data_IF_539228517822
#
_entry.id   IF_539228517822
#
_cell.length_a   1.000
_cell.length_b   1.000
_cell.length_c   1.000
_cell.angle_alpha   90.00
_cell.angle_beta   90.00
_cell.angle_gamma   90.00
#
_symmetry.space_group_name_H-M   'P 1'
#
loop_
_entity.id
_entity.type
_entity.pdbx_description
1 polymer ?
#
# COMPACT_ATOMS: atom_id res chain seq x y z
N UNK A 1 17.71 1.53 22.13
CA UNK A 1 16.41 2.71 22.54
C UNK A 1 15.20 1.78 21.29
N UNK A 2 14.41 1.66 21.59
CA UNK A 2 12.97 0.92 21.13
C UNK A 2 12.93 2.61 20.22
N UNK A 3 12.85 2.15 18.71
CA UNK A 3 11.85 3.72 17.96
C UNK A 3 10.27 3.09 18.63
N UNK A 4 10.22 4.43 18.83
CA UNK A 4 8.41 4.25 18.43
C UNK A 4 8.09 5.50 17.20
N UNK A 5 6.97 5.12 16.64
CA UNK A 5 6.24 5.59 15.32
C UNK A 5 4.92 5.66 15.35
N UNK A 6 4.23 6.85 15.74
CA UNK A 6 2.68 7.18 15.55
C UNK A 6 2.53 7.24 14.31
N UNK A 7 1.40 6.49 14.07
CA UNK A 7 0.46 6.69 12.52
C UNK A 7 -0.63 6.00 12.45
N UNK A 8 -1.73 7.53 12.08
CA UNK A 8 -3.01 7.11 12.00
C UNK A 8 -3.26 7.32 10.72
N UNK A 9 -4.11 5.90 10.04
CA UNK A 9 -4.97 6.17 8.77
C UNK A 9 -5.76 6.66 7.87
N UNK A 10 -6.71 6.98 9.35
CA UNK A 10 -7.72 7.77 8.24
C UNK A 10 -8.14 8.60 9.52
N UNK A 11 -9.42 9.68 9.03
CA UNK A 11 -10.38 9.68 10.13
C UNK A 11 -10.77 9.28 11.35
N UNK A 12 -11.23 7.84 10.75
CA UNK A 12 -12.13 7.03 11.79
C UNK A 12 -11.20 6.41 12.38
N UNK A 13 -9.97 5.69 12.12
CA UNK A 13 -9.01 4.87 12.29
C UNK A 13 -7.92 5.51 13.54
N UNK A 14 -8.00 4.86 14.46
CA UNK A 14 -7.64 5.15 15.99
C UNK A 14 -5.75 5.50 15.26
N UNK A 15 -5.44 6.11 16.15
CA UNK A 15 -3.34 6.83 16.43
C UNK A 15 -2.83 5.60 17.12
N UNK A 16 -1.82 4.88 16.18
CA UNK A 16 -1.25 3.87 16.87
C UNK A 16 0.33 4.04 16.99
N UNK A 17 0.45 3.55 18.17
CA UNK A 17 2.22 3.96 18.44
C UNK A 17 2.87 2.63 18.07
N UNK A 18 3.46 2.22 17.48
CA UNK A 18 4.38 1.54 16.99
C UNK A 18 5.92 1.10 17.41
N UNK A 19 5.82 0.46 17.74
CA UNK A 19 7.37 -0.13 18.29
C UNK A 19 7.91 -1.70 17.90
N UNK A 20 9.49 -1.80 18.04
CA UNK A 20 9.91 -3.15 18.09
C UNK A 20 10.19 -3.72 19.32
N UNK A 21 9.57 -4.83 19.95
CA UNK A 21 10.14 -5.20 21.32
C UNK A 21 10.32 -6.39 21.09
N UNK A 22 11.79 -6.44 21.12
CA UNK A 22 12.53 -8.02 20.76
C UNK A 22 12.10 -8.48 19.56
N UNK A 23 11.47 -9.44 19.44
CA UNK A 23 11.26 -10.38 18.14
C UNK A 23 9.76 -10.10 17.71
N UNK A 24 9.16 -9.03 18.11
CA UNK A 24 7.80 -8.85 17.46
C UNK A 24 7.67 -7.03 17.82
N UNK A 25 6.78 -6.56 16.52
CA UNK A 25 6.03 -5.72 16.13
C UNK A 25 5.02 -4.91 16.73
N UNK A 26 4.92 -4.29 17.67
CA UNK A 26 3.39 -4.13 18.50
C UNK A 26 2.98 -2.61 17.94
N UNK A 27 1.91 -2.69 18.02
CA UNK A 27 1.54 -1.49 17.88
C UNK A 27 0.43 -1.31 19.16
N UNK A 28 0.40 0.00 19.79
CA UNK A 28 -0.53 0.77 21.12
C UNK A 28 -1.38 1.92 20.78
N UNK A 29 -2.77 1.63 20.90
CA UNK A 29 -3.69 2.82 21.31
C UNK A 29 -3.84 3.24 22.83
N UNK A 30 -2.79 4.47 23.03
CA UNK A 30 -2.48 4.89 24.63
C UNK A 30 -1.75 3.56 25.06
N UNK A 31 -2.37 3.29 26.12
CA UNK A 31 -1.67 1.86 26.93
C UNK A 31 -1.98 0.53 26.52
N UNK A 32 -2.80 0.41 25.68
CA UNK A 32 -3.32 -1.13 25.43
C UNK A 32 -2.49 -1.14 24.37
N UNK A 33 -2.02 -2.49 24.57
CA UNK A 33 -1.55 -3.41 22.57
C UNK A 33 -2.72 -4.11 22.13
N UNK A 34 -3.09 -3.36 20.96
CA UNK A 34 -3.90 -3.43 20.31
C UNK A 34 -3.36 -4.30 19.21
N UNK A 35 -2.25 -4.39 19.09
CA UNK A 35 -1.70 -5.49 17.64
C UNK A 35 -0.54 -5.62 18.47
N UNK A 36 -0.09 -7.37 18.06
CA UNK A 36 1.27 -8.07 18.20
C UNK A 36 1.56 -8.44 16.93
N UNK A 37 2.58 -8.23 16.39
CA UNK A 37 3.28 -9.45 15.27
C UNK A 37 4.52 -10.16 15.91
N UNK A 38 4.14 -10.87 15.88
CA UNK A 38 5.64 -11.80 16.37
C UNK A 38 6.54 -12.21 14.59
N UNK A 39 7.82 -12.41 14.43
CA UNK A 39 8.77 -12.56 13.51
C UNK A 39 8.42 -13.20 13.10
N UNK A 40 8.12 -14.09 14.35
CA UNK A 40 8.01 -15.89 13.34
C UNK A 40 6.71 -16.04 12.70
N UNK A 41 5.52 -15.34 12.98
CA UNK A 41 4.25 -15.24 12.12
C UNK A 41 4.00 -14.63 10.84
N UNK A 42 5.51 -13.77 10.37
CA UNK A 42 5.19 -13.07 9.38
C UNK A 42 5.54 -13.91 7.92
N UNK A 43 4.41 -13.84 7.30
CA UNK A 43 4.93 -14.49 5.82
C UNK A 43 5.03 -13.43 4.94
N UNK A 44 4.99 -12.19 5.23
CA UNK A 44 5.10 -11.50 3.77
C UNK A 44 5.40 -10.10 4.51
N UNK A 45 6.28 -9.23 4.07
CA UNK A 45 6.44 -8.27 4.05
C UNK A 45 6.04 -7.38 3.21
N UNK A 46 5.53 -6.17 2.70
CA UNK A 46 4.97 -5.26 1.47
C UNK A 46 5.38 -3.96 1.80
N UNK A 47 6.42 -2.88 0.72
CA UNK A 47 6.20 -2.11 0.96
C UNK A 47 5.60 -1.21 -0.19
N UNK A 48 4.53 -0.13 -0.45
CA UNK A 48 3.56 0.24 -1.13
C UNK A 48 3.87 2.00 -1.21
N UNK A 49 3.73 2.41 -2.70
CA UNK A 49 3.30 3.77 -2.30
C UNK A 49 2.23 4.27 -2.58
N UNK A 50 1.52 4.89 -1.46
CA UNK A 50 -0.20 5.37 -1.34
C UNK A 50 -0.34 6.55 -1.28
N UNK A 51 -1.16 7.56 -1.81
CA UNK A 51 -1.58 8.21 -1.92
C UNK A 51 -1.91 8.97 -0.37
N UNK A 52 -1.75 9.93 0.10
CA UNK A 52 -1.58 10.72 0.99
C UNK A 52 -1.94 12.32 1.14
N UNK A 53 -3.13 12.92 0.43
CA UNK A 53 -3.12 13.95 -0.01
C UNK A 53 -2.99 14.31 -1.03
N UNK A 54 -2.15 15.79 -0.98
CA UNK A 54 -1.36 15.51 -2.35
C UNK A 54 0.17 15.26 -2.46
N UNK A 55 0.07 14.40 -1.41
CA UNK A 55 1.61 13.65 -1.21
C UNK A 55 1.56 12.31 -1.54
N UNK A 56 2.69 11.53 -1.60
CA UNK A 56 2.84 10.10 -1.75
C UNK A 56 3.77 9.77 -0.60
N UNK A 57 3.26 8.68 0.26
CA UNK A 57 3.81 7.91 1.10
C UNK A 57 4.28 6.43 1.00
N UNK A 58 4.90 6.25 1.82
CA UNK A 58 5.79 4.98 1.65
C UNK A 58 4.64 3.79 2.78
N UNK A 59 4.13 2.63 2.69
CA UNK A 59 3.33 2.10 3.23
C UNK A 59 3.91 0.69 3.60
N UNK A 60 4.21 0.06 4.51
CA UNK A 60 4.54 -0.77 5.27
C UNK A 60 3.52 -2.46 5.76
N UNK A 61 3.26 -2.76 4.97
CA UNK A 61 2.18 -4.15 5.87
C UNK A 61 2.94 -5.43 5.52
N UNK A 62 2.76 -5.53 6.80
CA UNK A 62 3.26 -6.92 7.45
C UNK A 62 2.63 -7.96 7.44
N UNK A 63 2.18 -9.12 6.97
CA UNK A 63 1.08 -10.19 6.78
C UNK A 63 1.51 -11.39 7.58
N UNK A 64 0.72 -11.92 8.02
CA UNK A 64 0.48 -12.55 9.16
C UNK A 64 -1.17 -13.91 8.73
N UNK A 65 -0.71 -15.12 9.49
CA UNK A 65 -1.80 -15.72 9.09
C UNK A 65 -2.82 -15.54 9.48
N UNK A 66 -2.87 -14.67 10.75
CA UNK A 66 -4.14 -13.89 11.69
C UNK A 66 -4.45 -12.12 10.84
N UNK A 67 -3.69 -12.19 9.99
CA UNK A 67 -3.95 -10.91 8.86
C UNK A 67 -2.84 -9.70 9.32
N UNK A 68 -2.89 -8.79 8.96
CA UNK A 68 -2.47 -7.81 8.58
C UNK A 68 -2.01 -6.66 9.55
N UNK A 69 -0.52 -6.39 9.69
CA UNK A 69 -0.43 -5.12 10.44
C UNK A 69 -0.24 -4.09 8.92
N UNK A 70 -0.53 -2.57 9.69
CA UNK A 70 0.02 -1.81 8.25
C UNK A 70 -0.09 -0.55 9.26
N UNK A 71 1.34 0.31 8.84
CA UNK A 71 1.77 1.40 8.80
C UNK A 71 2.87 2.17 8.20
N UNK A 72 2.32 3.84 8.01
CA UNK A 72 2.91 4.74 6.74
C UNK A 72 4.20 5.59 7.32
N UNK A 73 4.82 6.34 6.31
CA UNK A 73 5.52 7.42 6.18
C UNK A 73 5.11 8.68 6.63
N UNK A 74 3.52 8.62 6.46
CA UNK A 74 2.77 9.94 6.68
C UNK A 74 1.83 9.41 7.87
N UNK A 75 1.36 10.01 8.55
CA UNK A 75 0.00 10.28 9.56
C UNK A 75 -0.90 11.19 9.26
N UNK A 76 -2.26 10.67 9.27
CA UNK A 76 -3.19 11.56 9.37
C UNK A 76 -3.34 12.80 10.19
N UNK A 77 -3.83 13.87 9.84
CA UNK A 77 -4.18 15.38 10.56
C UNK A 77 -5.52 15.51 10.28
N UNK A 78 -6.10 15.47 9.35
CA UNK A 78 -6.96 15.98 8.79
C UNK A 78 -7.68 16.01 7.45
N UNK A 79 -8.48 16.65 6.88
CA UNK A 79 -9.23 16.83 5.47
C UNK A 79 -7.90 16.98 4.95
N UNK A 80 -7.04 16.26 3.68
CA UNK A 80 -6.39 16.59 3.26
C UNK A 80 -5.13 17.09 3.80
N UNK A 81 -4.64 16.83 4.89
CA UNK A 81 -3.37 17.37 5.31
C UNK A 81 -3.15 15.67 6.38
N UNK A 82 -1.67 15.80 5.93
CA UNK A 82 -1.20 14.87 6.37
C UNK A 82 0.19 14.81 7.46
N UNK A 83 0.80 14.80 8.27
CA UNK A 83 1.86 14.79 8.59
C UNK A 83 3.32 14.01 8.42
N UNK A 84 4.40 14.31 8.23
CA UNK A 84 4.89 13.89 7.65
C UNK A 84 5.73 12.93 9.04
N UNK A 85 5.89 12.06 8.88
CA UNK A 85 6.28 10.99 10.42
C UNK A 85 7.30 9.98 9.34
N UNK A 86 7.96 10.27 8.22
CA UNK A 86 9.39 9.68 7.27
C UNK A 86 10.49 9.32 8.37
N UNK A 87 10.78 9.81 9.38
CA UNK A 87 11.90 9.37 9.76
C UNK A 87 11.73 8.53 11.03
N UNK A 88 10.75 8.49 11.93
CA UNK A 88 10.29 7.62 12.74
C UNK A 88 9.95 6.52 12.36
N UNK A 89 9.67 6.94 10.82
CA UNK A 89 8.96 5.77 10.10
C UNK A 89 10.30 4.56 9.43
N UNK A 90 11.54 5.52 8.64
CA UNK A 90 12.58 4.51 8.53
C UNK A 90 13.38 4.00 9.78
N UNK A 91 13.43 4.39 11.03
CA UNK A 91 14.10 3.99 11.88
C UNK A 91 13.07 2.91 12.42
N UNK A 92 11.73 3.06 12.47
CA UNK A 92 10.59 1.29 12.86
C UNK A 92 11.45 0.54 11.46
N UNK A 93 11.23 0.92 10.50
CA UNK A 93 11.05 -0.12 9.56
C UNK A 93 12.34 -0.56 9.08
N UNK A 94 13.73 -0.17 10.15
CA UNK A 94 14.64 -0.93 9.60
C UNK A 94 14.98 -1.59 10.61
N UNK A 95 14.67 -0.90 11.89
CA UNK A 95 14.70 -1.85 13.30
C UNK A 95 14.09 -3.12 12.81
N UNK A 96 12.91 -3.16 12.34
CA UNK A 96 11.79 -4.44 12.11
C UNK A 96 12.65 -5.03 11.04
N UNK A 97 12.94 -4.46 10.13
CA UNK A 97 13.61 -5.68 8.94
C UNK A 97 14.70 -6.25 9.60
N UNK A 98 16.03 -5.47 10.86
CA UNK A 98 17.38 -6.58 11.28
C UNK A 98 16.30 -7.48 12.18
N UNK A 99 15.65 -7.46 13.16
CA UNK A 99 14.07 -8.15 13.59
C UNK A 99 14.22 -9.36 12.51
N UNK A 100 13.30 -9.08 11.51
CA UNK A 100 12.75 -10.55 10.37
C UNK A 100 14.37 -11.15 9.61
N UNK A 101 15.54 -10.48 9.68
CA UNK A 101 16.80 -10.93 8.69
C UNK A 101 17.01 -12.05 9.06
N UNK A 102 17.10 -12.85 10.49
CA UNK A 102 17.24 -14.22 10.24
C UNK A 102 16.67 -15.24 9.67
N UNK A 103 15.23 -14.78 9.31
CA UNK A 103 14.09 -15.67 8.58
C UNK A 103 14.19 -15.23 7.51
N UNK A 104 14.78 -14.32 6.92
CA UNK A 104 14.66 -13.61 5.26
C UNK A 104 14.84 -14.93 4.43
N UNK A 105 14.77 -15.86 4.09
CA UNK A 105 14.37 -17.14 3.69
C UNK A 105 13.00 -17.73 3.67
N UNK A 106 12.23 -16.80 4.62
CA UNK A 106 11.11 -18.00 4.70
C UNK A 106 9.61 -16.98 4.48
N UNK A 107 10.27 -15.65 4.38
CA UNK A 107 9.34 -14.06 4.52
C UNK A 107 9.63 -13.83 2.84
N UNK A 108 8.32 -13.43 2.32
CA UNK A 108 8.53 -13.31 1.41
C UNK A 108 8.24 -11.30 1.06
N UNK A 109 9.56 -10.68 0.70
CA UNK A 109 9.64 -8.78 0.40
C UNK A 109 9.44 -8.82 -0.89
N UNK A 110 8.17 -8.08 -0.41
CA UNK A 110 7.32 -7.40 -1.74
C UNK A 110 7.16 -6.05 -2.23
N UNK A 111 7.70 -5.25 -3.09
CA UNK A 111 7.37 -4.06 -3.72
C UNK A 111 5.68 -3.70 -4.68
N UNK A 112 5.37 -2.96 -4.24
CA UNK A 112 4.39 -2.40 -4.74
C UNK A 112 2.63 -2.97 -4.64
N UNK A 113 1.89 -2.78 -5.27
CA UNK A 113 0.67 -3.37 -5.29
C UNK A 113 0.21 -4.88 -5.22
N UNK A 114 -0.67 -4.69 -4.25
CA UNK A 114 -1.26 -6.36 -4.06
C UNK A 114 -1.49 -6.72 -5.08
N UNK A 115 -1.09 -8.50 -6.03
CA UNK A 115 -1.95 -8.65 -7.03
C UNK A 115 -3.64 -9.09 -7.08
N UNK A 116 -4.42 -9.05 -6.33
CA UNK A 116 -5.74 -8.94 -5.82
C UNK A 116 -6.17 -7.63 -6.27
N UNK A 117 -5.42 -6.27 -6.40
CA UNK A 117 -5.50 -5.11 -6.15
C UNK A 117 -5.42 -4.61 -7.77
N UNK A 118 -4.56 -4.88 -8.58
CA UNK A 118 -3.86 -4.79 -9.55
C UNK A 118 -5.39 -5.85 -10.69
N UNK A 119 -5.71 -6.98 -10.47
CA UNK A 119 -6.73 -7.58 -10.69
C UNK A 119 -7.94 -7.41 -10.71
N UNK A 120 -8.56 -6.70 -9.56
CA UNK A 120 -9.58 -5.74 -9.90
C UNK A 120 -9.49 -4.37 -10.23
N UNK A 121 -8.48 -3.67 -10.54
CA UNK A 121 -8.45 -2.51 -11.22
C UNK A 121 -8.20 -2.61 -12.88
N UNK A 122 -7.60 -3.99 -13.10
CA UNK A 122 -7.87 -4.62 -14.49
C UNK A 122 -8.88 -4.41 -15.08
N UNK A 123 -10.05 -5.54 -14.46
CA UNK A 123 -11.34 -5.72 -14.35
C UNK A 123 -12.09 -4.33 -14.38
N UNK A 124 -12.18 -3.65 -13.55
CA UNK A 124 -12.96 -1.99 -13.48
C UNK A 124 -12.55 -1.15 -15.03
N UNK A 125 -11.24 -1.39 -15.05
CA UNK A 125 -10.75 -0.82 -16.75
C UNK A 125 -11.33 -1.14 -17.61
N UNK A 126 -11.39 -2.45 -17.77
CA UNK A 126 -12.06 -3.27 -18.80
C UNK A 126 -13.45 -2.83 -18.87
N UNK A 127 -14.08 -3.17 -18.00
CA UNK A 127 -15.31 -2.87 -18.04
C UNK A 127 -15.67 -1.57 -18.39
N UNK A 128 -15.25 -0.81 -17.55
CA UNK A 128 -15.56 0.80 -18.04
C UNK A 128 -15.11 0.92 -19.40
N UNK A 129 -13.92 0.51 -20.07
CA UNK A 129 -13.68 0.26 -21.54
C UNK A 129 -14.58 0.12 -22.22
N UNK A 130 -14.88 -1.38 -22.11
CA UNK A 130 -15.89 -1.86 -22.28
C UNK A 130 -17.22 -1.05 -23.23
N UNK A 131 -18.02 -1.13 -21.94
CA UNK A 131 -18.99 -0.07 -21.74
C UNK A 131 -18.89 1.19 -22.64
N UNK A 132 -17.68 2.00 -22.65
CA UNK A 132 -18.01 3.04 -23.55
C UNK A 132 -17.88 3.31 -24.97
N UNK A 133 -17.08 1.80 -25.16
CA UNK A 133 -16.94 1.86 -26.66
C UNK A 133 -18.70 0.81 -27.44
N UNK A 134 -18.99 0.32 -26.42
CA UNK A 134 -20.49 -0.31 -26.84
C UNK A 134 -21.36 1.32 -26.89
N UNK A 135 -20.69 1.92 -26.28
CA UNK A 135 -22.06 3.07 -25.72
C UNK A 135 -21.82 4.49 -27.11
N UNK A 136 -20.36 4.14 -27.47
CA UNK A 136 -20.03 5.11 -28.59
C UNK A 136 -20.48 4.45 -29.72
N UNK A 137 -20.15 3.21 -29.73
CA UNK A 137 -20.73 2.76 -31.24
C UNK A 137 -22.40 2.75 -31.42
N UNK A 138 -23.01 2.79 -30.38
CA UNK A 138 -23.90 2.35 -30.49
C UNK A 138 -24.75 3.45 -31.18
N UNK A 139 -24.11 4.86 -30.21
CA UNK A 139 -24.63 6.58 -30.56
C UNK A 139 -24.13 6.59 -31.66
N UNK A 140 -22.97 6.67 -32.36
CA UNK A 140 -22.41 6.86 -33.49
C UNK A 140 -22.60 5.83 -35.21
N UNK A 141 -22.95 4.79 -35.01
CA UNK A 141 -23.15 3.84 -36.18
C UNK A 141 -24.61 3.67 -35.68
N UNK A 142 -25.31 3.41 -34.82
CA UNK A 142 -27.09 2.91 -34.79
C UNK A 142 -27.98 3.94 -34.85
N UNK A 143 -27.72 5.16 -34.02
CA UNK A 143 -28.00 6.33 -34.04
C UNK A 143 -27.92 7.47 -34.55
N UNK A 144 -26.81 7.40 -35.57
CA UNK A 144 -25.80 8.24 -36.09
C UNK A 144 -25.59 9.70 -35.52
N UNK A 145 -25.83 9.54 -33.88
CA UNK A 145 -26.00 10.82 -33.32
C UNK A 145 -24.04 11.23 -32.57
N UNK A 146 -23.89 12.75 -32.84
CA UNK A 146 -22.46 12.84 -32.61
C UNK A 146 -21.94 12.79 -30.88
N UNK A 147 -23.03 13.04 -29.92
CA UNK A 147 -22.80 12.48 -28.21
C UNK A 147 -22.41 11.35 -28.60
N UNK A 148 -22.27 10.00 -29.56
CA UNK A 148 -21.94 8.94 -29.15
C UNK A 148 -20.18 9.26 -28.90
N UNK A 149 -19.19 10.20 -29.01
CA UNK A 149 -18.28 11.03 -29.07
C UNK A 149 -17.69 11.11 -27.59
N UNK A 150 -18.64 11.44 -26.70
CA UNK A 150 -18.56 11.88 -25.23
C UNK A 150 -18.22 10.15 -24.19
N UNK A 151 -18.60 9.19 -24.96
CA UNK A 151 -17.92 7.61 -24.83
C UNK A 151 -16.74 6.92 -25.07
N UNK A 152 -16.49 8.42 -25.79
CA UNK A 152 -15.01 8.15 -25.75
C UNK A 152 -13.94 8.07 -24.97
N UNK A 153 -14.34 8.98 -24.41
CA UNK A 153 -13.14 9.20 -23.00
C UNK A 153 -13.65 8.29 -21.68
N UNK A 154 -14.30 7.83 -21.44
CA UNK A 154 -14.29 6.57 -20.74
C UNK A 154 -13.94 5.01 -21.42
N UNK A 155 -13.97 4.80 -22.53
CA UNK A 155 -13.26 4.12 -23.39
C UNK A 155 -12.12 3.98 -23.31
N UNK A 156 -11.21 5.12 -23.33
CA UNK A 156 -9.83 5.03 -23.27
C UNK A 156 -8.92 5.13 -21.71
N UNK A 157 -10.02 5.89 -21.16
CA UNK A 157 -9.52 6.08 -19.78
C UNK A 157 -9.69 4.93 -19.27
N UNK A 158 -10.84 3.92 -19.45
CA UNK A 158 -10.47 2.21 -19.16
C UNK A 158 -10.11 1.59 -19.96
N UNK A 159 -10.01 1.66 -20.95
CA UNK A 159 -8.06 0.82 -21.64
C UNK A 159 -7.29 1.39 -20.96
N UNK A 160 -6.60 2.49 -20.76
CA UNK A 160 -5.48 2.94 -20.36
C UNK A 160 -5.33 2.50 -18.65
N UNK A 161 -6.45 2.73 -17.58
CA UNK A 161 -6.20 2.01 -16.23
C UNK A 161 -6.24 0.27 -16.54
N UNK A 162 -6.58 -0.35 -17.76
CA UNK A 162 -6.64 -1.88 -17.33
C UNK A 162 -5.32 -2.38 -17.69
N UNK A 163 -4.38 -1.31 -18.99
CA UNK A 163 -3.00 -1.62 -19.10
C UNK A 163 -1.91 -1.16 -18.29
N UNK A 164 -2.24 -0.01 -17.46
CA UNK A 164 -1.36 0.12 -16.08
C UNK A 164 -1.39 -0.51 -15.29
N UNK A 165 -2.75 -1.09 -14.95
CA UNK A 165 -2.82 -2.23 -13.40
C UNK A 165 -2.65 -3.48 -14.10
N UNK A 166 -2.39 -3.67 -15.34
CA UNK A 166 -2.25 -5.03 -15.59
C UNK A 166 -1.55 -6.10 -14.70
N UNK A 167 -2.37 -7.31 -14.24
CA UNK A 167 -1.38 -8.24 -13.50
C UNK A 167 -0.15 -8.62 -13.87
N UNK A 168 0.81 -8.12 -13.16
CA UNK A 168 2.99 -8.75 -13.16
C UNK A 168 2.68 -9.29 -11.49
N UNK A 169 3.70 -10.35 -11.77
CA UNK A 169 4.52 -10.49 -10.48
C UNK A 169 4.89 -9.68 -9.85
N UNK A 170 4.76 -10.45 -8.53
CA UNK A 170 5.24 -9.20 -7.37
C UNK A 170 6.74 -8.71 -7.91
N UNK A 171 7.35 -7.56 -7.16
CA UNK A 171 8.39 -7.52 -7.30
C UNK A 171 9.21 -7.99 -6.41
N UNK A 172 10.34 -8.38 -5.93
CA UNK A 172 10.65 -8.55 -4.60
C UNK A 172 12.22 -7.46 -4.53
N UNK A 173 12.31 -7.30 -3.66
CA UNK A 173 13.18 -6.24 -2.63
C UNK A 173 14.18 -7.12 -1.92
N UNK A 174 15.07 -6.27 -1.42
CA UNK A 174 16.32 -6.89 -0.78
C UNK A 174 15.93 -6.82 0.78
N UNK A 175 15.97 -6.98 1.80
CA UNK A 175 15.54 -6.75 3.40
C UNK A 175 16.39 -5.54 3.95
N UNK A 176 18.17 -6.34 3.23
CA UNK A 176 19.36 -5.65 4.03
C UNK A 176 19.89 -3.92 3.69
N UNK A 177 19.23 -3.87 2.42
CA UNK A 177 19.14 -2.50 1.86
C UNK A 177 18.55 -1.48 3.05
N UNK A 178 17.35 -2.03 3.51
CA UNK A 178 16.61 -1.29 4.78
C UNK A 178 17.36 -1.51 6.25
N UNK A 179 18.04 -2.91 6.29
CA UNK A 179 18.37 -2.89 7.58
C UNK A 179 19.57 -2.06 7.56
N UNK A 180 20.43 -1.66 7.04
CA UNK A 180 21.70 -1.15 7.20
C UNK A 180 21.20 0.15 7.04
N UNK A 181 20.71 0.94 6.00
CA UNK A 181 20.22 2.34 5.97
C UNK A 181 20.13 2.86 7.05
N UNK A 182 20.02 2.47 8.57
CA UNK A 182 20.18 3.23 9.95
C UNK A 182 21.52 2.84 10.94
N UNK A 183 22.50 2.23 10.11
CA UNK A 183 23.49 2.33 11.11
C UNK A 183 24.44 3.46 10.51
N UNK A 184 24.10 4.35 9.22
CA UNK A 184 25.00 5.33 8.81
C UNK A 184 24.35 6.27 8.79
N UNK A 185 23.82 6.96 10.41
CA UNK A 185 23.16 7.96 10.39
C UNK A 185 23.60 8.17 11.70
#
# INVERSE_FOLDING_TARGET
MTTLHSDKRSATAPELNWSVEREALTAHDGEAVVKRVQAAEVTHVRLSLEVAGKDVQVVCRVTTRDGEAVFGSQSWAGVGQWNNRAASFRSLLGEWHRVLLPRRDEIAFLEGQSLGFRWVMTLFGLVTGLAGTAVALWFLVVQENPAGLFAVAPAVTGGWIAWLFRPKPPKPYDPETYAAKNEAG
#
